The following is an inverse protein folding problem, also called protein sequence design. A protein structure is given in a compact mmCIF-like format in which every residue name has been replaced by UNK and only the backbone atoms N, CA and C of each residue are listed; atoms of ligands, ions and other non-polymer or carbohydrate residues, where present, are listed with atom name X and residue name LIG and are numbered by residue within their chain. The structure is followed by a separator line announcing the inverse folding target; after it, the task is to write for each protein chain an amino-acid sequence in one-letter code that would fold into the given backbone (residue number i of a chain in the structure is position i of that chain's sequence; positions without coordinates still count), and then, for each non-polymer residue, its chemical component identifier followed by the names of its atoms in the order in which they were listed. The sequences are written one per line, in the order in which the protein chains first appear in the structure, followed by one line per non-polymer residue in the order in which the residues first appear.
data_IF_056581345363
#
_entry.id   IF_056581345363
#
_cell.length_a   1.000
_cell.length_b   1.000
_cell.length_c   1.000
_cell.angle_alpha   90.00
_cell.angle_beta   90.00
_cell.angle_gamma   90.00
#
_symmetry.space_group_name_H-M   'P 1'
#
loop_
_entity.id
_entity.type
_entity.pdbx_description
1 polymer ?
#
# COMPACT_ATOMS: atom_id res chain seq x y z
N UNK A 1 -23.93 16.12 17.20
CA UNK A 1 -24.04 17.81 16.30
C UNK A 1 -23.37 18.02 15.30
N UNK A 2 -22.20 17.78 15.47
CA UNK A 2 -20.28 18.04 14.82
C UNK A 2 -20.55 17.18 14.05
N UNK A 3 -21.15 15.79 13.96
CA UNK A 3 -20.88 14.78 13.25
C UNK A 3 -22.13 15.10 11.91
N UNK A 4 -23.33 15.63 12.57
CA UNK A 4 -24.74 15.63 11.25
C UNK A 4 -24.40 17.61 10.54
N UNK A 5 -23.71 17.98 11.10
CA UNK A 5 -23.09 19.17 10.08
C UNK A 5 -22.03 18.46 9.24
N UNK A 6 -21.26 17.79 9.46
CA UNK A 6 -20.31 17.22 8.58
C UNK A 6 -20.52 16.54 7.49
N UNK A 7 -21.56 15.74 7.87
CA UNK A 7 -22.38 14.74 6.67
C UNK A 7 -23.27 16.01 5.81
N UNK A 8 -23.71 16.62 6.45
CA UNK A 8 -24.69 17.32 5.66
C UNK A 8 -23.52 18.29 4.70
N UNK A 9 -22.83 19.08 5.18
CA UNK A 9 -21.17 19.83 4.12
C UNK A 9 -20.75 18.78 3.29
N UNK A 10 -20.14 17.65 3.87
CA UNK A 10 -20.11 16.86 2.95
C UNK A 10 -21.08 16.39 1.39
N UNK A 11 -22.23 16.01 1.45
CA UNK A 11 -23.33 16.04 0.76
C UNK A 11 -23.65 17.13 0.13
N UNK A 12 -23.49 18.47 0.29
CA UNK A 12 -23.46 19.89 -0.34
C UNK A 12 -22.03 19.81 -1.23
N UNK A 13 -20.68 19.41 -0.62
CA UNK A 13 -19.32 19.13 -1.81
C UNK A 13 -19.64 18.13 -2.48
N UNK A 14 -20.28 17.13 -2.07
CA UNK A 14 -20.51 16.04 -3.24
C UNK A 14 -21.09 16.01 -4.35
N UNK A 15 -22.31 17.65 -4.46
CA UNK A 15 -22.83 17.93 -5.60
C UNK A 15 -22.56 18.96 -6.22
N UNK A 16 -20.93 18.96 -5.74
CA UNK A 16 -20.68 20.55 -6.64
C UNK A 16 -19.81 20.13 -7.30
N UNK A 17 -18.65 20.52 -8.38
CA UNK A 17 -18.06 20.01 -9.33
C UNK A 17 -17.18 19.46 -8.60
N UNK A 18 -16.13 19.32 -9.32
CA UNK A 18 -15.02 17.94 -9.72
C UNK A 18 -13.93 18.86 -8.31
N UNK A 19 -13.88 19.94 -8.24
CA UNK A 19 -12.69 20.88 -7.78
C UNK A 19 -12.99 20.73 -6.22
N UNK A 20 -14.44 21.26 -6.03
CA UNK A 20 -15.20 21.31 -4.82
C UNK A 20 -15.16 20.11 -3.99
N UNK A 21 -15.70 19.07 -4.84
CA UNK A 21 -15.77 17.75 -4.23
C UNK A 21 -14.53 17.61 -3.68
N UNK A 22 -13.48 17.48 -4.49
CA UNK A 22 -12.09 16.98 -3.96
C UNK A 22 -11.43 17.86 -2.54
N UNK A 23 -11.97 18.94 -2.89
CA UNK A 23 -11.88 19.95 -1.13
C UNK A 23 -12.54 19.37 0.05
N UNK A 24 -13.45 19.08 0.05
CA UNK A 24 -13.94 18.78 1.19
C UNK A 24 -13.30 17.49 1.49
N UNK A 25 -12.59 16.49 1.24
CA UNK A 25 -11.47 15.19 2.13
C UNK A 25 -10.31 15.76 2.23
N UNK A 26 -9.91 17.13 1.74
CA UNK A 26 -8.93 17.71 2.59
C UNK A 26 -9.34 18.46 3.70
N UNK A 27 -10.24 18.98 4.06
CA UNK A 27 -11.10 19.65 5.25
C UNK A 27 -10.90 18.33 6.55
N UNK A 28 -11.74 17.50 6.00
CA UNK A 28 -11.70 15.83 6.79
C UNK A 28 -10.26 15.64 7.39
N UNK A 29 -9.14 15.71 6.13
CA UNK A 29 -7.46 15.55 6.99
C UNK A 29 -7.25 16.31 7.66
N UNK A 30 -7.26 17.97 7.38
CA UNK A 30 -6.75 19.04 8.15
C UNK A 30 -7.16 19.09 9.09
N UNK A 31 -8.22 18.97 9.67
CA UNK A 31 -9.45 19.41 10.93
C UNK A 31 -9.17 17.58 11.64
N UNK A 32 -8.38 16.83 11.11
CA UNK A 32 -8.46 15.27 11.71
C UNK A 32 -10.19 15.23 12.46
N UNK A 33 -10.82 15.06 11.11
CA UNK A 33 -12.61 14.77 11.50
C UNK A 33 -12.76 13.43 11.95
N UNK A 34 -11.92 12.62 11.78
CA UNK A 34 -11.95 10.99 11.73
C UNK A 34 -11.28 10.58 12.88
N UNK A 35 -10.03 11.53 13.52
CA UNK A 35 -10.04 10.86 14.61
C UNK A 35 -10.59 10.29 15.98
N UNK A 36 -10.51 9.18 16.10
CA UNK A 36 -11.65 8.84 17.46
C UNK A 36 -12.93 8.95 17.67
N UNK A 37 -13.38 8.48 16.39
CA UNK A 37 -14.76 9.07 15.87
C UNK A 37 -15.51 7.47 14.98
N UNK A 38 -16.43 6.63 15.35
CA UNK A 38 -16.92 6.00 14.81
C UNK A 38 -17.58 7.00 13.65
N UNK A 39 -17.34 7.12 12.45
CA UNK A 39 -18.36 7.80 11.56
C UNK A 39 -18.15 7.13 10.25
N UNK A 40 -18.65 6.21 10.00
CA UNK A 40 -19.08 5.11 9.29
C UNK A 40 -20.16 5.64 7.79
N UNK A 41 -20.28 6.76 7.95
CA UNK A 41 -20.50 7.22 6.84
C UNK A 41 -20.02 8.15 6.60
N UNK A 42 -19.04 9.17 7.11
CA UNK A 42 -17.98 9.88 6.09
C UNK A 42 -17.49 8.79 5.93
N UNK A 43 -16.99 7.88 6.24
CA UNK A 43 -15.64 6.68 5.48
C UNK A 43 -16.26 6.16 4.59
N UNK A 44 -17.78 5.63 4.46
CA UNK A 44 -18.22 5.14 3.36
C UNK A 44 -18.21 6.55 1.97
N UNK A 45 -18.75 8.18 2.03
CA UNK A 45 -18.50 9.00 1.35
C UNK A 45 -16.94 8.94 0.60
N UNK A 46 -16.23 9.09 1.90
CA UNK A 46 -14.88 8.67 1.21
C UNK A 46 -14.13 7.73 0.59
N UNK A 47 -14.20 6.53 0.57
CA UNK A 47 -14.77 5.37 -0.45
C UNK A 47 -15.07 5.89 -1.55
N UNK A 48 -16.64 6.18 -1.66
CA UNK A 48 -17.76 6.14 -2.62
C UNK A 48 -16.53 7.23 -3.66
N UNK A 49 -16.07 8.68 -3.16
CA UNK A 49 -15.22 9.25 -3.54
C UNK A 49 -13.77 8.45 -4.69
N UNK A 50 -13.37 7.39 -4.26
CA UNK A 50 -12.44 6.81 -4.73
C UNK A 50 -12.66 5.89 -6.27
N UNK A 51 -13.95 6.64 -6.63
CA UNK A 51 -14.45 6.45 -7.74
C UNK A 51 -14.93 7.16 -8.97
N UNK A 52 -14.55 8.11 -8.32
CA UNK A 52 -14.38 9.31 -9.20
C UNK A 52 -13.50 9.43 -10.21
N UNK A 53 -13.82 10.29 -11.52
CA UNK A 53 -12.57 10.56 -12.27
C UNK A 53 -11.66 11.02 -12.24
N UNK A 54 -11.58 12.68 -11.24
CA UNK A 54 -10.50 13.07 -10.74
C UNK A 54 -9.85 12.48 -9.98
N UNK A 55 -8.65 12.70 -10.40
CA UNK A 55 -7.26 12.34 -9.50
C UNK A 55 -7.40 13.08 -8.00
N UNK A 56 -7.55 14.44 -7.91
CA UNK A 56 -7.12 15.08 -7.00
C UNK A 56 -8.69 14.46 -5.83
N UNK A 57 -9.70 14.07 -6.40
CA UNK A 57 -11.01 13.56 -5.39
C UNK A 57 -10.49 12.13 -4.74
N UNK A 58 -9.59 11.64 -5.39
CA UNK A 58 -9.29 10.14 -5.11
C UNK A 58 -8.14 10.29 -4.01
N UNK A 59 -7.08 11.17 -4.49
CA UNK A 59 -5.65 11.41 -4.06
C UNK A 59 -6.38 12.12 -2.37
N UNK A 60 -7.25 13.06 -2.69
CA UNK A 60 -7.47 13.69 -1.12
C UNK A 60 -8.53 12.75 -0.32
N UNK A 61 -9.06 11.99 -0.94
CA UNK A 61 -9.92 11.29 0.04
C UNK A 61 -8.79 9.76 0.72
N UNK A 62 -8.29 9.61 0.09
CA UNK A 62 -7.33 8.68 0.17
C UNK A 62 -6.11 9.06 1.62
N UNK A 63 -6.26 10.29 1.10
CA UNK A 63 -5.27 11.01 2.17
C UNK A 63 -6.32 11.32 3.58
N UNK A 64 -7.28 11.37 3.25
CA UNK A 64 -8.65 11.35 4.38
C UNK A 64 -8.39 10.42 5.50
N UNK A 65 -8.47 9.42 4.44
CA UNK A 65 -9.05 7.67 4.90
C UNK A 65 -7.52 7.40 5.68
N UNK A 66 -6.15 7.85 5.14
CA UNK A 66 -5.20 7.09 6.17
C UNK A 66 -5.52 7.72 7.79
N UNK A 67 -6.11 8.86 7.81
CA UNK A 67 -6.04 9.28 9.18
C UNK A 67 -7.48 8.95 9.76
N UNK A 68 -8.06 7.67 9.36
CA UNK A 68 -8.96 7.30 10.05
C UNK A 68 -8.80 6.13 11.22
N UNK A 69 -7.52 6.08 11.11
CA UNK A 69 -7.25 5.00 12.34
C UNK A 69 -7.42 3.24 12.02
N UNK A 70 -8.05 3.03 11.06
CA UNK A 70 -8.82 1.89 10.54
C UNK A 70 -8.40 1.38 9.80
N UNK A 71 -8.12 -0.23 10.03
CA UNK A 71 -7.27 -0.96 8.88
C UNK A 71 -8.05 -1.33 7.79
N UNK A 72 -9.41 -1.69 8.17
CA UNK A 72 -10.52 -2.44 7.82
C UNK A 72 -10.93 -1.34 6.21
N UNK A 73 -11.39 -0.46 6.70
CA UNK A 73 -11.49 0.87 5.60
C UNK A 73 -10.28 0.95 4.45
N UNK A 74 -9.10 1.01 5.21
CA UNK A 74 -8.13 1.01 3.93
C UNK A 74 -7.45 -0.36 3.00
N UNK A 75 -8.16 -1.38 3.94
CA UNK A 75 -8.05 -2.72 2.78
C UNK A 75 -9.22 -2.28 1.77
N UNK A 76 -10.27 -1.90 2.42
CA UNK A 76 -11.65 -1.65 1.58
C UNK A 76 -11.42 -0.32 0.46
N UNK A 77 -10.59 0.34 0.91
CA UNK A 77 -10.16 1.75 -0.43
C UNK A 77 -8.80 1.01 -1.21
N UNK A 78 -8.18 0.55 -0.72
CA UNK A 78 -7.38 -0.58 -1.55
C UNK A 78 -7.64 -1.75 -2.51
N UNK A 79 -8.78 -2.35 -1.94
CA UNK A 79 -9.62 -3.11 -2.87
C UNK A 79 -10.44 -2.56 -3.74
N UNK A 80 -11.00 -1.36 -3.84
CA UNK A 80 -11.58 -0.67 -4.46
C UNK A 80 -10.65 0.17 -5.88
N UNK A 81 -9.65 0.59 -5.68
CA UNK A 81 -8.92 1.44 -6.30
C UNK A 81 -7.70 0.19 -7.57
N UNK A 82 -7.44 -0.90 -6.71
CA UNK A 82 -7.06 -2.20 -7.30
C UNK A 82 -8.01 -2.79 -8.71
N UNK A 83 -9.26 -2.83 -8.12
CA UNK A 83 -10.47 -3.25 -8.91
C UNK A 83 -10.47 -2.53 -10.00
N UNK A 84 -9.66 -0.76 -10.15
CA UNK A 84 -10.24 0.31 -11.05
C UNK A 84 -9.66 0.02 -11.92
N UNK A 85 -10.07 0.43 -13.11
CA UNK A 85 -9.33 0.69 -14.38
C UNK A 85 -8.97 2.34 -14.50
N UNK A 86 -8.76 3.05 -13.24
CA UNK A 86 -8.58 4.50 -13.20
C UNK A 86 -6.97 4.01 -12.88
N UNK A 87 -6.06 4.97 -13.04
CA UNK A 87 -5.01 5.19 -12.60
C UNK A 87 -4.52 5.46 -11.62
N UNK A 88 -3.73 4.77 -10.88
CA UNK A 88 -3.49 5.54 -9.73
C UNK A 88 -1.72 5.09 -9.10
N UNK A 89 -0.94 5.89 -8.91
CA UNK A 89 0.17 5.98 -8.60
C UNK A 89 0.62 5.47 -7.10
N UNK A 90 1.39 3.44 -7.72
CA UNK A 90 1.96 3.03 -6.56
C UNK A 90 2.84 3.28 -5.24
N UNK A 91 3.78 4.33 -6.03
CA UNK A 91 4.14 5.18 -4.97
C UNK A 91 3.78 6.26 -4.04
N UNK A 92 2.68 6.70 -5.00
CA UNK A 92 1.31 7.61 -3.65
C UNK A 92 0.87 6.50 -2.70
N UNK A 93 -0.07 5.55 -2.79
CA UNK A 93 -0.43 4.55 -2.34
C UNK A 93 0.78 4.23 -0.81
N UNK A 94 2.20 3.62 -1.22
CA UNK A 94 3.11 2.79 -0.22
C UNK A 94 3.55 3.75 0.84
N UNK A 95 3.66 5.89 -0.38
CA UNK A 95 4.15 6.36 0.97
C UNK A 95 2.34 6.90 1.69
N UNK A 96 2.17 7.27 1.02
CA UNK A 96 0.69 7.48 1.73
C UNK A 96 0.42 6.34 3.19
N UNK A 97 0.44 4.94 3.13
CA UNK A 97 0.44 3.59 4.30
C UNK A 97 0.91 4.08 5.36
N UNK A 98 2.82 4.76 4.87
CA UNK A 98 3.59 5.43 5.99
C UNK A 98 2.85 6.37 6.59
N UNK A 99 1.83 7.20 6.57
CA UNK A 99 1.02 8.43 6.94
C UNK A 99 -0.08 7.88 8.02
N UNK A 100 -0.35 6.29 7.94
CA UNK A 100 -1.54 6.00 8.83
C UNK A 100 -1.14 6.19 10.04
N UNK A 101 -2.23 6.77 11.06
CA UNK A 101 -2.35 7.44 12.25
C UNK A 101 -2.47 6.20 13.16
N UNK A 102 -2.93 5.00 12.88
CA UNK A 102 -3.94 3.82 13.83
C UNK A 102 -2.53 3.55 14.28
N UNK A 103 -3.00 1.80 14.76
CA UNK A 103 -1.99 1.14 15.13
C UNK A 103 -1.26 0.37 14.03
N UNK A 104 -0.05 0.36 13.56
CA UNK A 104 0.95 -0.26 11.90
C UNK A 104 1.00 -1.31 12.33
N UNK A 105 0.80 -1.85 13.35
CA UNK A 105 0.86 -3.56 13.19
C UNK A 105 -0.42 -4.06 12.84
N UNK A 106 -1.40 -3.36 13.32
CA UNK A 106 -2.68 -4.01 12.89
C UNK A 106 -3.20 -3.56 11.39
N UNK A 107 -2.38 -2.57 10.80
CA UNK A 107 -2.92 -2.29 9.57
C UNK A 107 -1.65 -3.13 8.63
N UNK A 108 -0.38 -3.44 9.21
CA UNK A 108 0.22 -4.04 8.04
C UNK A 108 0.02 -5.93 8.33
N UNK A 109 -0.68 -6.19 9.61
CA UNK A 109 -1.67 -7.97 9.50
C UNK A 109 -2.58 -8.16 8.84
N UNK A 110 -2.92 -6.86 8.95
CA UNK A 110 -5.09 -6.96 7.90
C UNK A 110 -4.40 -6.42 6.13
N UNK A 111 -3.33 -5.47 5.96
CA UNK A 111 -2.61 -5.78 4.64
C UNK A 111 -2.21 -7.00 4.16
N UNK A 112 -1.37 -8.00 4.82
CA UNK A 112 -1.10 -9.11 4.72
C UNK A 112 -2.10 -9.78 4.50
N UNK A 113 -3.22 -10.20 5.72
CA UNK A 113 -4.42 -11.22 5.57
C UNK A 113 -4.89 -10.97 3.93
N UNK A 114 -5.03 -10.18 3.60
CA UNK A 114 -5.81 -9.21 2.30
C UNK A 114 -4.87 -9.25 0.96
N UNK A 115 -3.82 -9.91 1.16
CA UNK A 115 -2.53 -9.86 0.14
C UNK A 115 -3.01 -10.42 -1.03
N UNK A 116 -3.28 -12.11 -1.10
CA UNK A 116 -3.54 -12.19 -2.02
C UNK A 116 -4.38 -12.24 -2.79
N UNK A 117 -5.43 -11.26 -2.20
CA UNK A 117 -6.13 -11.01 -3.03
C UNK A 117 -6.17 -9.71 -4.28
N UNK A 118 -5.13 -9.65 -3.92
CA UNK A 118 -4.71 -7.94 -4.75
C UNK A 118 -4.07 -8.70 -6.22
N UNK A 119 -4.26 -7.60 -7.28
CA UNK A 119 -3.63 -8.04 -8.36
C UNK A 119 -1.85 -7.42 -7.84
N UNK A 120 -0.79 -8.37 -9.02
CA UNK A 120 0.76 -8.47 -9.27
C UNK A 120 1.06 -6.83 -8.65
N UNK A 121 0.49 -6.03 -9.64
CA UNK A 121 0.57 -4.14 -9.42
C UNK A 121 0.65 -3.90 -7.65
N UNK A 122 -0.32 -4.39 -6.96
CA UNK A 122 -0.88 -3.55 -5.66
C UNK A 122 -0.35 -4.44 -4.50
N UNK A 123 0.13 -5.76 -4.92
CA UNK A 123 1.06 -6.32 -4.45
C UNK A 123 2.46 -6.42 -4.18
N UNK A 124 2.76 -5.20 -5.23
CA UNK A 124 4.22 -4.80 -5.15
C UNK A 124 4.45 -3.22 -4.60
N UNK A 125 3.11 -2.74 -4.85
CA UNK A 125 2.88 -1.58 -3.85
C UNK A 125 3.51 -1.81 -1.96
N UNK A 126 2.02 -3.03 -1.57
CA UNK A 126 2.27 -3.18 -0.59
C UNK A 126 3.70 -3.94 0.09
N UNK A 127 4.22 -4.57 -0.79
CA UNK A 127 5.58 -5.09 -0.35
C UNK A 127 6.41 -3.92 -0.38
N UNK A 128 6.21 -2.94 -1.36
CA UNK A 128 7.15 -1.37 -0.91
C UNK A 128 6.55 -0.79 0.59
N UNK A 129 5.45 -1.08 0.81
CA UNK A 129 5.36 -0.35 1.76
C UNK A 129 5.70 -1.08 3.05
N UNK A 130 6.02 -2.84 3.24
CA UNK A 130 6.35 -3.39 4.61
C UNK A 130 7.89 -3.14 4.08
N UNK A 131 8.49 -2.63 2.87
CA UNK A 131 10.07 -2.29 3.07
C UNK A 131 10.35 -1.75 4.00
N UNK A 132 9.23 -0.54 3.97
CA UNK A 132 9.49 1.06 4.48
C UNK A 132 8.97 1.02 5.92
N UNK A 133 8.38 0.04 6.24
CA UNK A 133 7.52 -0.12 7.85
C UNK A 133 8.06 -1.38 9.34
N UNK A 134 8.26 -2.26 8.67
CA UNK A 134 8.42 -3.30 9.58
C UNK A 134 9.42 -4.55 8.61
N UNK A 135 10.45 -5.22 9.17
CA UNK A 135 11.10 -6.39 9.26
C UNK A 135 10.38 -8.15 9.93
N UNK A 136 9.16 -7.67 10.17
CA UNK A 136 8.60 -8.80 10.31
C UNK A 136 8.11 -9.74 9.65
N UNK A 137 8.43 -9.65 8.41
CA UNK A 137 7.51 -10.27 7.59
C UNK A 137 8.47 -11.23 6.62
N UNK A 138 9.73 -11.24 7.24
CA UNK A 138 11.01 -12.16 6.56
C UNK A 138 10.69 -13.35 6.11
N UNK A 139 9.94 -14.32 6.98
CA UNK A 139 9.66 -16.02 6.51
C UNK A 139 8.60 -15.67 5.64
N UNK A 140 7.62 -14.89 5.65
CA UNK A 140 6.29 -15.21 4.93
C UNK A 140 6.34 -14.18 3.48
N UNK A 141 7.17 -13.42 3.98
CA UNK A 141 8.19 -12.73 2.15
C UNK A 141 8.74 -13.82 1.16
N UNK A 142 9.95 -14.30 2.24
CA UNK A 142 10.55 -15.62 1.60
C UNK A 142 9.79 -16.86 1.08
N UNK A 143 8.60 -17.18 1.58
CA UNK A 143 8.18 -17.74 1.21
C UNK A 143 7.15 -17.22 -0.39
N UNK A 144 6.88 -15.63 -0.51
CA UNK A 144 6.48 -15.37 -1.55
C UNK A 144 7.52 -15.81 -2.58
N UNK A 145 8.48 -15.38 -2.30
CA UNK A 145 9.77 -15.35 -3.37
C UNK A 145 9.90 -16.53 -4.02
N UNK A 146 9.59 -18.15 -3.08
CA UNK A 146 10.24 -19.11 -3.71
C UNK A 146 8.83 -19.41 -4.13
N UNK A 147 7.59 -18.91 -4.36
CA UNK A 147 6.22 -19.51 -4.78
C UNK A 147 6.44 -19.48 -6.40
N UNK A 148 6.32 -20.25 -7.34
CA UNK A 148 6.87 -20.67 -8.42
C UNK A 148 5.40 -20.07 -9.53
N UNK A 149 4.07 -19.71 -9.11
CA UNK A 149 3.06 -18.99 -9.31
C UNK A 149 2.92 -17.65 -9.12
N UNK A 150 4.40 -17.43 -8.64
CA UNK A 150 4.08 -15.69 -8.39
C UNK A 150 4.78 -14.65 -9.17
N UNK A 151 4.51 -13.60 -9.86
CA UNK A 151 4.77 -12.70 -10.72
C UNK A 151 6.35 -12.36 -11.06
N UNK A 152 6.99 -11.98 -11.63
CA UNK A 152 8.00 -11.81 -11.69
C UNK A 152 8.71 -10.37 -10.93
N UNK A 153 7.24 -9.12 -10.95
CA UNK A 153 7.19 -7.56 -10.49
C UNK A 153 7.40 -7.66 -8.63
N UNK A 154 6.79 -8.52 -8.19
CA UNK A 154 6.23 -9.65 -6.88
C UNK A 154 7.23 -10.07 -6.48
N UNK A 155 8.74 -10.84 -6.96
CA UNK A 155 9.71 -11.12 -6.55
C UNK A 155 10.57 -10.22 -6.68
N UNK A 156 10.73 -9.83 -7.45
CA UNK A 156 11.85 -8.42 -7.84
C UNK A 156 11.49 -7.59 -6.30
N UNK A 157 9.78 -7.23 -5.80
CA UNK A 157 9.90 -6.30 -4.58
C UNK A 157 10.13 -7.47 -3.29
N UNK A 158 9.72 -8.58 -3.28
CA UNK A 158 10.74 -9.39 -2.06
C UNK A 158 12.03 -9.36 -2.24
N UNK A 159 12.81 -9.23 -3.07
CA UNK A 159 14.07 -9.01 -3.47
C UNK A 159 15.08 -7.83 -2.70
N UNK A 160 14.12 -6.90 -3.55
CA UNK A 160 14.47 -5.94 -2.80
C UNK A 160 14.31 -5.15 -1.49
N UNK A 161 13.08 -5.75 -0.59
CA UNK A 161 13.00 -6.32 0.61
C UNK A 161 13.68 -6.62 1.57
N UNK A 162 14.38 -7.62 1.22
CA UNK A 162 15.61 -8.23 1.50
C UNK A 162 16.96 -7.58 1.50
N UNK A 163 16.86 -6.64 0.72
CA UNK A 163 17.86 -5.43 1.14
C UNK A 163 17.80 -4.21 2.00
N UNK A 164 16.88 -4.55 2.45
CA UNK A 164 16.85 -3.56 3.70
C UNK A 164 16.25 -4.14 5.60
N UNK A 165 15.98 -5.40 5.41
CA UNK A 165 15.97 -6.80 6.07
C UNK A 165 16.62 -7.89 6.04
N UNK A 166 18.08 -7.67 6.07
CA UNK A 166 19.08 -9.14 5.63
C UNK A 166 18.29 -10.27 6.95
N UNK A 167 17.88 -11.40 6.25
CA UNK A 167 17.35 -12.50 6.55
C UNK A 167 18.01 -14.14 6.07
N UNK A 168 18.72 -14.34 6.94
CA UNK A 168 20.01 -15.54 6.95
C UNK A 168 18.97 -16.61 5.92
N UNK A 169 18.36 -17.31 5.93
CA UNK A 169 17.81 -18.43 4.80
C UNK A 169 17.45 -18.04 3.71
N UNK A 170 17.85 -16.64 3.18
CA UNK A 170 16.93 -16.09 2.04
C UNK A 170 18.49 -16.18 0.85
N UNK A 171 19.70 -16.20 1.76
CA UNK A 171 20.91 -15.90 1.57
C UNK A 171 21.32 -16.82 0.38
N UNK A 172 20.86 -18.05 -0.18
CA UNK A 172 21.05 -19.07 -1.18
C UNK A 172 20.47 -19.08 -1.93
N UNK A 173 19.27 -18.36 -1.90
CA UNK A 173 18.43 -17.86 -3.42
C UNK A 173 19.00 -16.78 -4.04
N UNK A 174 19.71 -15.59 -2.76
CA UNK A 174 19.76 -14.49 -3.36
C UNK A 174 21.31 -14.83 -4.38
N UNK A 175 21.78 -15.65 -3.85
CA UNK A 175 23.37 -16.32 -4.43
C UNK A 175 23.16 -16.97 -6.03
N UNK A 176 21.78 -17.96 -5.69
CA UNK A 176 21.33 -18.34 -7.03
C UNK A 176 20.70 -17.68 -8.12
N UNK A 177 19.49 -16.44 -7.78
CA UNK A 177 19.45 -15.52 -8.31
C UNK A 177 20.37 -14.40 -9.02
N UNK A 178 21.80 -14.39 -7.85
CA UNK A 178 22.43 -13.66 -8.70
C UNK A 178 23.40 -14.05 -9.30
N UNK A 179 23.66 -15.45 -10.06
CA UNK A 179 24.21 -16.07 -10.87
C UNK A 179 22.88 -15.92 -12.46
N UNK A 180 23.90 -15.36 -13.40
CA UNK A 180 23.12 -15.56 -14.65
C UNK A 180 22.36 -16.61 -15.13
N UNK A 181 21.73 -16.77 -15.76
CA UNK A 181 20.96 -17.93 -16.63
C UNK A 181 20.34 -17.44 -17.84
N UNK A 182 20.77 -18.16 -19.02
CA UNK A 182 20.17 -17.87 -20.30
C UNK A 182 19.06 -17.86 -20.77
N UNK A 183 17.99 -18.13 -19.70
CA UNK A 183 16.72 -18.32 -19.68
C UNK A 183 16.26 -17.25 -18.73
N UNK A 184 16.91 -16.63 -17.50
CA UNK A 184 16.11 -16.15 -16.67
C UNK A 184 16.19 -14.14 -16.92
N UNK A 185 15.27 -13.65 -16.29
CA UNK A 185 15.34 -12.22 -16.80
C UNK A 185 16.72 -11.46 -16.33
N UNK A 186 17.38 -10.82 -16.87
CA UNK A 186 18.55 -10.23 -16.02
C UNK A 186 18.37 -9.64 -15.33
N UNK A 187 16.76 -8.91 -14.67
CA UNK A 187 16.51 -8.35 -13.47
C UNK A 187 16.82 -9.09 -11.75
N UNK A 188 16.98 -10.03 -12.20
CA UNK A 188 17.12 -11.15 -10.98
C UNK A 188 18.34 -10.80 -10.62
N UNK A 189 19.38 -11.21 -11.53
CA UNK A 189 20.78 -10.75 -11.02
C UNK A 189 21.30 -9.83 -10.68
N UNK A 190 20.40 -8.95 -11.09
CA UNK A 190 21.04 -7.01 -11.04
C UNK A 190 20.52 -6.88 -9.72
N UNK A 191 19.23 -7.20 -9.33
CA UNK A 191 18.47 -6.72 -7.51
C UNK A 191 19.48 -7.72 -6.79
N UNK A 192 19.20 -9.30 -7.56
CA UNK A 192 20.07 -10.06 -5.99
C UNK A 192 21.44 -10.04 -5.88
N UNK A 193 22.37 -9.53 -6.66
CA UNK A 193 23.58 -8.91 -6.58
C UNK A 193 23.84 -7.26 -5.65
N UNK A 194 23.25 -6.45 -6.36
CA UNK A 194 22.74 -4.88 -5.59
C UNK A 194 22.26 -5.59 -3.82
N UNK A 195 21.33 -6.67 -3.74
CA UNK A 195 20.88 -6.95 -2.11
C UNK A 195 22.28 -7.71 -1.66
N UNK A 196 22.93 -8.46 -2.29
CA UNK A 196 23.71 -9.30 -1.63
C UNK A 196 24.91 -7.90 -0.59
N UNK A 197 25.27 -6.80 -1.45
CA UNK A 197 26.00 -6.05 -0.71
C UNK A 197 25.85 -5.68 0.42
N UNK A 198 24.51 -5.85 0.94
CA UNK A 198 24.35 -5.65 2.17
C UNK A 198 24.35 -6.72 3.28
N UNK A 199 24.44 -7.81 2.89
CA UNK A 199 24.61 -8.85 3.90
C UNK A 199 26.33 -9.20 3.94
N UNK A 200 26.75 -9.58 5.42
CA UNK A 200 27.79 -9.25 5.91
C UNK A 200 28.58 -10.98 5.08
N UNK A 201 29.79 -10.59 4.96
CA UNK A 201 30.92 -11.68 4.03
C UNK A 201 30.60 -12.10 2.50
N UNK A 202 29.85 -11.21 2.35
CA UNK A 202 30.01 -10.83 0.65
C UNK A 202 30.77 -10.40 -0.15
N UNK A 203 32.42 -10.60 0.40
CA UNK A 203 33.35 -10.20 -0.53
C UNK A 203 34.19 -11.36 -1.10
#
# INVERSE_FOLDING_TARGET
ALNSVTITLAEDYCRRDEIEAAYFPYIIRKYRLLDGQENEALKTMLLDLLHESSIYCRENAMQALYTAGDPAVLVRALRIIDASSLYYHSKLLSDGLLNYTGDTWELADALWEAFDAFQPWMQVTLLNYFRFSSGAYCEKIHALLNDPAQDDEVRFACLRYFGRYPYEPVYADLLRYATPSENARWEYAAIASFVLASYPGAE
#
